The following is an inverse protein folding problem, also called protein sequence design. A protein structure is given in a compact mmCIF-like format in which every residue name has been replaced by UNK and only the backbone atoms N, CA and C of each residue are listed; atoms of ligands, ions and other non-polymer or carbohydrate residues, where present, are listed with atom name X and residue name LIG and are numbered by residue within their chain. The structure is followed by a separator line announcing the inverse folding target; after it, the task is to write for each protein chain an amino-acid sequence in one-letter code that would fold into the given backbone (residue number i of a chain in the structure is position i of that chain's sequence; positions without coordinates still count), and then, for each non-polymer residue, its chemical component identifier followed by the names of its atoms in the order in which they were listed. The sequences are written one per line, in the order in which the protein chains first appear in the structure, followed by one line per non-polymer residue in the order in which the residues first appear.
data_IF_818289600434
#
_entry.id   IF_818289600434
#
_cell.length_a   1.000
_cell.length_b   1.000
_cell.length_c   1.000
_cell.angle_alpha   90.00
_cell.angle_beta   90.00
_cell.angle_gamma   90.00
#
_symmetry.space_group_name_H-M   'P 1'
#
loop_
_entity.id
_entity.type
_entity.pdbx_description
1 polymer ?
#
# COMPACT_ATOMS: atom_id res chain seq x y z
N UNK A 1 -1.14 47.28 -28.00
CA UNK A 1 0.53 47.18 -27.70
C UNK A 1 0.56 46.36 -26.21
N UNK A 2 -0.03 46.72 -24.71
CA UNK A 2 -0.18 46.49 -23.68
C UNK A 2 -1.02 45.27 -23.60
N UNK A 3 -2.51 45.19 -24.07
CA UNK A 3 -3.33 43.69 -24.09
C UNK A 3 -2.12 42.82 -24.24
N UNK A 4 -1.44 42.36 -25.52
CA UNK A 4 -0.76 41.87 -25.67
C UNK A 4 0.34 41.42 -24.66
N UNK A 5 0.84 42.27 -23.94
CA UNK A 5 1.63 41.58 -22.98
C UNK A 5 0.91 41.08 -21.49
N UNK A 6 -0.52 41.65 -21.56
CA UNK A 6 -0.87 40.60 -20.57
C UNK A 6 -1.54 39.30 -21.04
N UNK A 7 -1.59 39.12 -21.74
CA UNK A 7 -2.26 38.03 -22.65
C UNK A 7 -1.01 36.79 -22.61
N UNK A 8 0.14 37.01 -22.90
CA UNK A 8 1.49 36.78 -22.99
C UNK A 8 2.16 36.09 -21.27
N UNK A 9 1.85 36.81 -20.19
CA UNK A 9 2.38 36.63 -19.35
C UNK A 9 1.08 35.65 -18.84
N UNK A 10 -0.04 35.45 -18.93
CA UNK A 10 -0.81 34.76 -18.53
C UNK A 10 -1.24 33.55 -18.95
N UNK A 11 -0.65 33.46 -20.44
CA UNK A 11 0.19 31.80 -21.01
C UNK A 11 1.53 31.52 -20.64
N UNK A 12 2.23 32.53 -20.13
CA UNK A 12 3.50 31.69 -19.07
C UNK A 12 3.17 31.23 -18.01
N UNK A 13 2.32 31.63 -17.01
CA UNK A 13 1.66 31.18 -15.49
C UNK A 13 1.17 29.32 -15.80
N UNK A 14 0.58 29.82 -17.39
CA UNK A 14 0.17 27.76 -17.33
C UNK A 14 0.64 26.64 -17.18
N UNK A 15 2.03 27.25 -18.19
CA UNK A 15 3.17 26.13 -18.40
C UNK A 15 3.90 25.84 -16.99
N UNK A 16 3.61 26.40 -16.05
CA UNK A 16 4.37 26.35 -14.67
C UNK A 16 3.75 24.99 -14.07
N UNK A 17 2.72 24.56 -14.45
CA UNK A 17 2.08 23.26 -13.96
C UNK A 17 2.20 22.19 -14.56
N UNK A 18 2.70 22.00 -15.08
CA UNK A 18 3.55 20.70 -16.08
C UNK A 18 5.12 20.84 -15.60
N UNK A 19 5.24 20.91 -14.65
CA UNK A 19 6.47 20.53 -13.84
C UNK A 19 5.93 19.23 -12.58
N UNK A 20 5.69 18.10 -13.82
CA UNK A 20 5.44 17.09 -12.78
C UNK A 20 7.29 16.34 -12.23
N UNK A 21 7.18 16.46 -10.92
CA UNK A 21 8.61 16.03 -9.88
C UNK A 21 8.64 14.64 -10.49
N UNK A 22 10.06 13.79 -11.18
CA UNK A 22 9.97 12.88 -11.29
C UNK A 22 9.22 11.88 -9.93
N UNK A 23 8.01 11.27 -9.58
CA UNK A 23 7.77 10.37 -8.80
C UNK A 23 9.05 9.51 -8.56
N UNK A 24 10.26 10.41 -7.62
CA UNK A 24 10.76 9.92 -6.85
C UNK A 24 9.87 8.99 -6.10
N UNK A 25 9.59 7.57 -6.23
CA UNK A 25 8.81 6.92 -5.36
C UNK A 25 9.49 7.71 -3.59
N UNK A 26 9.03 8.16 -2.74
CA UNK A 26 9.23 8.53 -1.23
C UNK A 26 7.77 7.21 -1.46
N UNK A 27 8.64 5.76 -1.45
CA UNK A 27 9.51 4.57 -0.41
C UNK A 27 9.66 5.60 0.57
N UNK A 28 8.66 6.27 1.14
CA UNK A 28 8.41 6.46 2.56
C UNK A 28 9.62 5.20 3.15
N UNK A 29 10.26 5.51 3.75
CA UNK A 29 11.65 4.67 4.25
C UNK A 29 9.85 3.60 5.49
N UNK A 30 9.31 2.33 4.52
CA UNK A 30 8.63 1.49 5.05
C UNK A 30 9.45 0.75 5.73
N UNK A 31 10.05 1.35 7.14
CA UNK A 31 10.99 0.24 8.19
C UNK A 31 10.66 -1.15 7.48
N UNK A 32 11.99 -2.04 7.31
CA UNK A 32 11.85 -2.98 7.03
C UNK A 32 11.26 -3.76 8.40
N UNK A 33 10.80 -3.18 9.50
CA UNK A 33 10.28 -3.76 10.35
C UNK A 33 8.82 -3.46 10.81
N UNK A 34 8.23 -2.57 9.37
CA UNK A 34 6.60 -2.72 9.53
C UNK A 34 6.11 -3.95 8.61
N UNK A 35 6.56 -5.06 8.34
CA UNK A 35 6.08 -6.04 8.28
C UNK A 35 4.85 -6.25 9.09
N UNK A 36 4.24 -5.80 8.90
CA UNK A 36 2.54 -6.92 9.69
C UNK A 36 3.01 -7.44 10.45
N UNK A 37 2.88 -7.56 11.74
CA UNK A 37 3.23 -8.37 12.76
C UNK A 37 2.64 -9.84 12.59
N UNK A 38 3.05 -10.56 11.40
CA UNK A 38 2.93 -11.81 11.62
C UNK A 38 3.94 -13.02 12.10
N UNK A 39 3.71 -13.66 13.56
CA UNK A 39 4.02 -14.51 13.66
C UNK A 39 5.13 -15.13 12.85
N UNK A 40 6.75 -15.66 12.58
CA UNK A 40 7.03 -16.74 11.76
C UNK A 40 6.53 -17.98 11.40
N UNK A 41 5.72 -18.34 12.86
CA UNK A 41 4.64 -19.43 12.38
C UNK A 41 3.41 -19.34 10.84
N UNK A 42 3.32 -17.96 11.37
CA UNK A 42 1.85 -17.64 10.24
C UNK A 42 2.29 -17.16 9.15
N UNK A 43 4.00 -16.74 9.43
CA UNK A 43 4.70 -16.63 8.01
C UNK A 43 4.80 -17.96 7.25
N UNK A 44 5.65 -18.54 7.74
CA UNK A 44 5.28 -20.23 7.07
C UNK A 44 3.38 -20.50 6.60
N UNK A 45 3.08 -20.79 7.79
CA UNK A 45 1.50 -21.15 7.34
C UNK A 45 1.05 -20.49 6.47
N UNK A 46 1.05 -18.99 6.28
CA UNK A 46 0.46 -18.40 5.09
C UNK A 46 1.17 -19.01 3.36
N UNK A 47 2.71 -19.14 3.48
CA UNK A 47 3.54 -19.86 2.54
C UNK A 47 3.14 -21.37 2.43
N UNK A 48 2.76 -21.89 3.01
CA UNK A 48 2.14 -23.48 3.02
C UNK A 48 0.88 -23.45 2.51
N UNK A 49 0.04 -22.59 2.94
CA UNK A 49 -1.25 -22.59 2.42
C UNK A 49 -1.47 -21.99 0.76
N UNK A 50 -0.16 -21.69 0.58
CA UNK A 50 0.09 -20.77 -0.66
C UNK A 50 -0.97 -19.30 -1.25
N UNK A 51 -0.45 -18.96 0.20
CA UNK A 51 -0.70 -17.37 0.03
C UNK A 51 0.53 -16.47 0.25
N UNK A 52 -0.30 -15.02 -0.05
CA UNK A 52 0.86 -14.20 -0.18
C UNK A 52 0.62 -13.40 1.47
N UNK A 53 1.86 -12.72 1.91
CA UNK A 53 1.72 -12.08 3.14
C UNK A 53 1.13 -10.60 2.66
N UNK A 54 0.23 -10.26 3.62
CA UNK A 54 -0.04 -8.49 3.46
C UNK A 54 -0.10 -7.88 4.97
N UNK A 55 -0.13 -6.55 4.80
CA UNK A 55 -0.55 -5.67 6.05
C UNK A 55 -2.39 -4.97 5.73
N UNK A 56 -2.48 -5.37 6.80
CA UNK A 56 -4.29 -4.13 6.45
C UNK A 56 -3.41 -3.48 7.83
N UNK A 57 -3.89 -2.19 7.40
CA UNK A 57 -4.57 -0.99 8.73
C UNK A 57 -5.80 -0.95 9.26
N UNK A 58 -5.82 -1.15 10.37
CA UNK A 58 -7.15 -1.34 11.29
C UNK A 58 -7.64 0.07 11.84
N UNK A 59 -8.51 -0.32 11.76
CA UNK A 59 -9.28 1.12 12.30
C UNK A 59 -8.98 2.46 13.64
N UNK A 60 -8.33 1.45 14.57
CA UNK A 60 -7.76 2.25 15.93
C UNK A 60 -6.18 2.29 15.35
N UNK A 61 -6.01 2.40 14.19
CA UNK A 61 -4.13 2.61 13.74
C UNK A 61 -3.49 2.11 13.37
N UNK A 62 -3.75 0.58 14.18
CA UNK A 62 -3.22 -0.23 13.74
C UNK A 62 -2.81 -1.37 12.92
N UNK A 63 -1.51 -2.07 12.44
CA UNK A 63 -1.14 -2.69 11.10
C UNK A 63 -0.75 -4.09 11.95
N UNK A 64 -2.04 -4.80 11.46
CA UNK A 64 -1.98 -6.72 11.59
C UNK A 64 -1.25 -7.26 9.83
N UNK A 65 -0.59 -8.23 10.16
CA UNK A 65 -0.13 -9.04 9.73
C UNK A 65 -1.34 -10.17 9.18
N UNK A 66 -2.43 -10.25 7.65
CA UNK A 66 -2.74 -11.17 6.88
C UNK A 66 -2.29 -11.79 5.99
N UNK A 67 -2.66 -12.96 5.72
CA UNK A 67 -2.64 -13.38 4.94
C UNK A 67 -3.15 -13.52 3.85
N UNK A 68 -3.74 -13.58 2.69
CA UNK A 68 -4.26 -13.51 1.27
C UNK A 68 -3.88 -14.00 0.59
N UNK A 69 -4.84 -15.22 0.47
CA UNK A 69 -5.47 -15.88 -0.70
C UNK A 69 -5.35 -16.21 -2.07
N UNK A 70 -5.13 -17.44 -2.83
CA UNK A 70 -5.54 -16.97 -4.46
C UNK A 70 -6.98 -16.75 -4.28
N UNK A 71 -7.72 -17.41 -3.41
CA UNK A 71 -9.40 -17.26 -3.66
C UNK A 71 -9.59 -15.78 -3.13
N UNK A 72 -8.97 -15.05 -3.38
CA UNK A 72 -9.44 -13.31 -2.81
C UNK A 72 -9.44 -13.36 -1.09
N UNK A 73 -9.44 -14.21 -0.22
CA UNK A 73 -9.89 -13.71 0.61
C UNK A 73 -8.22 -13.21 2.01
N UNK A 74 -8.79 -12.79 2.91
CA UNK A 74 -7.76 -12.06 3.70
C UNK A 74 -7.97 -12.61 4.87
N UNK A 75 -7.09 -12.95 5.69
CA UNK A 75 -7.72 -14.07 6.94
C UNK A 75 -5.99 -13.30 7.87
N UNK A 76 -6.50 -12.76 9.42
CA UNK A 76 -5.40 -12.74 10.06
C UNK A 76 -4.96 -14.17 10.64
N UNK A 77 -3.70 -13.92 11.22
CA UNK A 77 -3.20 -15.11 11.66
C UNK A 77 -3.23 -16.13 12.36
N UNK A 78 -4.48 -15.44 13.52
CA UNK A 78 -5.50 -16.41 14.43
C UNK A 78 -6.30 -17.69 13.55
N UNK A 79 -7.06 -16.44 12.21
CA UNK A 79 -7.87 -17.46 11.74
C UNK A 79 -7.28 -18.75 10.44
N UNK A 80 -5.89 -18.12 10.26
CA UNK A 80 -5.05 -18.90 9.69
C UNK A 80 -4.63 -20.42 10.30
N UNK A 81 -3.72 -19.85 11.52
CA UNK A 81 -3.76 -20.85 12.53
C UNK A 81 -5.10 -21.61 13.15
N UNK A 82 -5.94 -21.23 12.95
CA UNK A 82 -7.44 -22.05 13.33
C UNK A 82 -7.76 -22.88 11.95
N UNK A 83 -6.89 -22.78 10.95
CA UNK A 83 -7.10 -23.73 9.71
C UNK A 83 -8.86 -23.11 8.75
N UNK A 84 -9.15 -22.14 9.98
CA UNK A 84 -10.72 -21.48 9.29
C UNK A 84 -10.37 -20.65 7.76
N UNK A 85 -9.37 -20.46 7.69
CA UNK A 85 -8.62 -19.34 6.54
C UNK A 85 -9.42 -19.70 5.46
N UNK A 86 -9.28 -20.98 5.02
CA UNK A 86 -9.69 -21.47 3.70
C UNK A 86 -11.17 -22.11 3.34
N UNK A 87 -11.54 -22.61 4.40
CA UNK A 87 -13.05 -23.20 4.65
C UNK A 87 -14.27 -22.17 4.71
N UNK A 88 -14.30 -20.86 4.28
CA UNK A 88 -15.83 -20.01 3.85
C UNK A 88 -15.76 -20.03 2.29
#
# INVERSE_FOLDING_TARGET
MRSFFLVALATLSLSACSSEPPQQATAAHVSPGLRASLSSQGEANCAMAGGILSVAHQLDGSMVGMCAMPNGKRCAEDSLAAGTCGSY
#
